data_IF_024184063756
#
_entry.id   IF_024184063756
#
_cell.length_a   1.000
_cell.length_b   1.000
_cell.length_c   1.000
_cell.angle_alpha   90.00
_cell.angle_beta   90.00
_cell.angle_gamma   90.00
#
_symmetry.space_group_name_H-M   'P 1'
#
loop_
_entity.id
_entity.type
_entity.pdbx_description
1 polymer ?
#
# COMPACT_ATOMS: atom_id res chain seq x y z
N UNK A 1 13.02 5.98 13.69
CA UNK A 1 12.18 5.53 13.43
C UNK A 1 11.64 5.67 11.97
N UNK A 2 11.72 4.45 11.04
CA UNK A 2 11.37 4.18 10.08
C UNK A 2 9.94 4.46 9.68
N UNK A 3 9.01 5.12 8.72
CA UNK A 3 7.56 5.16 8.05
C UNK A 3 8.00 4.57 6.70
N UNK A 4 6.57 3.40 6.44
CA UNK A 4 6.52 3.62 5.59
C UNK A 4 5.23 3.46 4.97
N UNK A 5 4.67 4.16 3.86
CA UNK A 5 3.34 4.45 3.55
C UNK A 5 3.08 3.15 2.33
N UNK A 6 2.38 2.33 1.99
CA UNK A 6 1.89 1.63 1.11
C UNK A 6 0.43 2.13 0.62
N UNK A 7 0.39 2.85 -0.71
CA UNK A 7 -1.01 3.42 -1.25
C UNK A 7 -1.14 2.43 -2.55
N UNK A 8 -2.78 1.68 -2.21
CA UNK A 8 -3.25 1.02 -3.05
C UNK A 8 -4.34 1.50 -3.86
N UNK A 9 -4.73 1.03 -5.12
CA UNK A 9 -6.18 1.29 -5.30
C UNK A 9 -6.95 0.03 -4.22
N UNK A 10 -8.57 0.80 -4.19
CA UNK A 10 -9.66 0.08 -3.33
C UNK A 10 -10.26 -1.15 -4.28
N UNK A 11 -9.29 -2.10 -4.23
CA UNK A 11 -9.52 -3.08 -4.85
C UNK A 11 -10.22 -4.33 -4.01
N UNK A 12 -10.41 -4.55 -3.14
CA UNK A 12 -10.71 -5.33 -1.88
C UNK A 12 -9.35 -6.43 -1.15
N UNK A 13 -8.06 -5.69 -1.11
CA UNK A 13 -7.93 -6.06 -0.20
C UNK A 13 -7.85 -6.56 1.22
N UNK A 14 -7.83 -7.69 1.51
CA UNK A 14 -7.92 -8.18 2.77
C UNK A 14 -7.42 -7.97 3.82
N UNK A 15 -7.34 -8.35 5.07
CA UNK A 15 -7.13 -8.30 6.62
C UNK A 15 -5.63 -8.78 6.68
N UNK A 16 -6.17 -9.86 5.82
CA UNK A 16 -5.00 -11.12 6.42
C UNK A 16 -3.48 -10.66 5.04
N UNK A 17 -3.99 -10.22 3.74
CA UNK A 17 -3.20 -9.46 3.02
C UNK A 17 -2.75 -8.36 3.53
N UNK A 18 -3.49 -7.57 4.51
CA UNK A 18 -2.72 -6.45 5.15
C UNK A 18 -1.38 -6.89 6.14
N UNK A 19 -2.13 -7.43 6.91
CA UNK A 19 -0.97 -8.51 7.79
C UNK A 19 0.10 -8.86 7.58
N UNK A 20 -0.29 -9.40 6.22
CA UNK A 20 1.45 -9.73 5.54
C UNK A 20 2.25 -8.82 5.02
N UNK A 21 1.51 -7.65 4.69
CA UNK A 21 2.12 -6.64 3.90
C UNK A 21 3.15 -5.62 5.07
N UNK A 22 2.30 -5.52 6.21
CA UNK A 22 3.04 -4.80 7.72
C UNK A 22 4.08 -5.42 7.63
N UNK A 23 3.98 -6.70 8.40
CA UNK A 23 4.85 -7.96 8.69
C UNK A 23 6.24 -8.16 8.24
N UNK A 24 5.70 -8.05 6.78
CA UNK A 24 7.02 -8.14 5.40
C UNK A 24 7.63 -7.15 5.63
N UNK A 25 7.10 -5.85 5.32
CA UNK A 25 7.91 -4.57 5.04
C UNK A 25 8.57 -4.53 6.52
N UNK A 26 7.97 -5.00 7.82
CA UNK A 26 9.00 -4.29 8.83
C UNK A 26 10.09 -5.43 9.03
N UNK A 27 9.52 -6.01 8.66
CA UNK A 27 10.64 -7.43 8.46
C UNK A 27 11.77 -6.89 7.54
N UNK A 28 11.53 -6.74 6.51
CA UNK A 28 12.62 -6.41 5.12
C UNK A 28 13.02 -5.29 5.74
N UNK A 29 12.60 -4.41 6.81
CA UNK A 29 13.37 -3.24 7.33
C UNK A 29 14.54 -3.40 8.08
N UNK A 30 14.05 -4.77 9.02
CA UNK A 30 14.96 -5.09 9.93
C UNK A 30 16.08 -5.57 9.51
N UNK A 31 15.92 -6.60 8.12
CA UNK A 31 17.13 -7.23 7.17
C UNK A 31 17.95 -6.31 6.33
N UNK A 32 17.36 -5.05 6.15
CA UNK A 32 18.15 -4.32 5.40
C UNK A 32 18.99 -3.01 5.82
N UNK A 33 18.06 -2.50 6.82
CA UNK A 33 18.90 -1.91 7.60
C UNK A 33 18.82 -1.77 8.96
N UNK A 34 18.73 -2.82 9.31
CA UNK A 34 18.92 -3.36 10.69
C UNK A 34 17.98 -1.90 11.89
N UNK A 35 16.69 -1.59 11.59
CA UNK A 35 15.68 -1.17 12.51
C UNK A 35 14.79 -1.99 12.96
N UNK A 36 15.03 -1.18 14.50
CA UNK A 36 14.24 -1.87 15.41
C UNK A 36 12.59 -1.69 14.98
N UNK A 37 11.96 -3.05 14.69
CA UNK A 37 10.94 -3.54 14.56
C UNK A 37 9.36 -2.89 15.34
N UNK A 38 10.28 -2.69 16.59
CA UNK A 38 9.06 -2.23 17.77
C UNK A 38 8.84 -0.84 17.69
N UNK A 39 9.52 -0.01 16.74
CA UNK A 39 9.65 1.54 16.34
C UNK A 39 9.40 2.05 14.82
N UNK A 40 8.68 0.92 13.69
CA UNK A 40 9.23 0.77 12.65
C UNK A 40 7.42 0.76 12.24
N UNK A 41 6.51 2.02 11.79
CA UNK A 41 5.19 2.18 11.44
C UNK A 41 5.52 2.13 10.04
N UNK A 42 4.09 1.15 9.85
CA UNK A 42 3.49 0.59 8.63
C UNK A 42 2.57 1.43 8.33
N UNK A 43 1.75 1.86 7.12
CA UNK A 43 0.64 2.32 7.05
C UNK A 43 0.02 1.87 5.67
N UNK A 44 -0.95 1.65 5.35
CA UNK A 44 -1.43 1.02 4.30
C UNK A 44 -3.01 1.73 4.10
N UNK A 45 -2.92 2.78 3.18
CA UNK A 45 -3.89 3.58 2.67
C UNK A 45 -4.74 2.84 0.88
N UNK A 46 -5.72 2.59 1.07
CA UNK A 46 -7.01 2.09 0.09
C UNK A 46 -8.03 3.32 -0.60
N UNK A 47 -6.79 3.55 -1.79
CA UNK A 47 -7.42 5.00 -2.27
C UNK A 47 -8.67 4.51 -3.20
N UNK A 48 -9.46 5.38 -2.95
CA UNK A 48 -10.73 4.96 -3.99
C UNK A 48 -10.15 5.18 -5.77
N UNK A 49 -11.29 4.61 -6.57
CA UNK A 49 -10.77 4.58 -7.93
C UNK A 49 -10.80 5.91 -8.70
N UNK A 50 -11.79 6.60 -7.82
CA UNK A 50 -12.06 8.13 -8.65
C UNK A 50 -10.97 9.00 -8.20
N UNK A 51 -10.15 8.69 -7.19
CA UNK A 51 -8.81 9.37 -6.66
C UNK A 51 -7.58 8.79 -6.85
N UNK A 52 -7.47 8.00 -7.64
CA UNK A 52 -6.70 7.36 -9.04
C UNK A 52 -6.11 8.09 -9.99
N UNK A 53 -5.22 8.77 -10.73
CA UNK A 53 -5.32 9.46 -11.79
C UNK A 53 -4.17 8.96 -12.43
N UNK A 54 -4.39 7.99 -14.13
CA UNK A 54 -3.09 7.87 -14.52
C UNK A 54 -3.46 8.63 -15.57
N UNK A 55 -2.20 8.93 -16.50
CA UNK A 55 -2.20 9.61 -17.70
C UNK A 55 -3.89 10.67 -18.09
N UNK A 56 -3.32 11.63 -16.61
CA UNK A 56 -4.72 12.40 -17.04
C UNK A 56 -6.41 11.80 -16.62
N UNK A 57 -6.23 10.49 -16.55
CA UNK A 57 -7.75 10.02 -16.64
C UNK A 57 -8.04 9.19 -15.15
N UNK A 58 -9.31 9.49 -14.82
CA UNK A 58 -9.42 8.61 -13.32
C UNK A 58 -9.32 6.82 -14.00
N UNK A 59 -9.04 6.44 -12.78
CA UNK A 59 -8.35 4.58 -13.08
C UNK A 59 -10.12 4.19 -13.05
N UNK A 60 -10.96 5.16 -12.56
CA UNK A 60 -12.36 4.41 -12.58
C UNK A 60 -13.08 4.19 -14.32
N UNK A 61 -12.38 5.61 -14.82
CA UNK A 61 -12.60 5.51 -16.04
C UNK A 61 -12.14 4.14 -16.92
N UNK A 62 -10.74 4.33 -16.58
CA UNK A 62 -9.42 3.28 -17.67
C UNK A 62 -10.25 2.59 -17.69
N UNK A 63 -10.54 1.60 -15.85
CA UNK A 63 -11.24 0.41 -16.12
C UNK A 63 -12.72 -0.03 -16.58
N UNK A 64 -13.47 1.12 -16.38
CA UNK A 64 -14.90 1.00 -16.92
C UNK A 64 -14.71 0.81 -18.65
N UNK A 65 -13.63 1.06 -19.14
CA UNK A 65 -13.14 1.19 -20.78
C UNK A 65 -12.28 0.31 -21.13
N UNK A 66 -11.59 -1.01 -19.82
CA UNK A 66 -11.31 -2.26 -20.11
C UNK A 66 -9.88 -2.10 -20.41
N UNK A 67 -9.82 -0.74 -19.88
CA UNK A 67 -7.77 -0.35 -19.71
C UNK A 67 -7.48 -0.85 -18.34
#
# INVERSE_FOLDING_TARGET
MPYVNIKVTREGVSREQKQALISGVTQLLVEVLGKNPATTVVVIDEVELDNWGVAGELVSDRRAQGR
#
